data_IF_362859448461
#
_entry.id   IF_362859448461
#
_cell.length_a   1.000
_cell.length_b   1.000
_cell.length_c   1.000
_cell.angle_alpha   90.00
_cell.angle_beta   90.00
_cell.angle_gamma   90.00
#
_symmetry.space_group_name_H-M   'P 1'
#
loop_
_entity.id
_entity.type
_entity.pdbx_description
1 polymer ?
#
# COMPACT_ATOMS: atom_id res chain seq x y z
N UNK A 1 -14.87 -46.98 -42.59
CA UNK A 1 -15.21 -45.42 -42.14
C UNK A 1 -15.07 -44.67 -44.00
N UNK A 2 -15.93 -43.15 -44.14
CA UNK A 2 -16.12 -43.08 -45.26
C UNK A 2 -14.79 -42.17 -45.79
N UNK A 3 -13.95 -42.60 -47.24
CA UNK A 3 -12.66 -41.88 -47.60
C UNK A 3 -12.74 -40.30 -47.57
N UNK A 4 -13.94 -39.60 -47.80
CA UNK A 4 -14.32 -38.17 -47.92
C UNK A 4 -14.62 -38.03 -45.91
N UNK A 5 -14.74 -38.84 -44.88
CA UNK A 5 -14.63 -38.19 -43.59
C UNK A 5 -13.61 -38.23 -43.00
N UNK A 6 -12.17 -39.20 -43.92
CA UNK A 6 -11.06 -39.14 -43.03
C UNK A 6 -10.34 -38.28 -43.77
N UNK A 7 -10.84 -37.51 -45.23
CA UNK A 7 -10.02 -37.06 -45.59
C UNK A 7 -10.17 -35.65 -44.67
N UNK A 8 -11.64 -35.08 -44.47
CA UNK A 8 -12.53 -33.99 -43.65
C UNK A 8 -11.30 -34.07 -42.24
N UNK A 9 -11.27 -35.22 -41.40
CA UNK A 9 -10.48 -35.32 -40.49
C UNK A 9 -8.67 -34.50 -40.16
N UNK A 10 -8.16 -35.02 -41.22
CA UNK A 10 -6.99 -34.77 -41.70
C UNK A 10 -6.50 -33.71 -42.01
N UNK A 11 -7.91 -32.69 -42.58
CA UNK A 11 -7.65 -31.20 -42.74
C UNK A 11 -7.79 -30.19 -41.70
N UNK A 12 -9.39 -31.08 -41.11
CA UNK A 12 -9.44 -29.98 -39.42
C UNK A 12 -8.19 -30.33 -38.31
N UNK A 13 -7.49 -31.37 -38.45
CA UNK A 13 -6.17 -31.53 -37.72
C UNK A 13 -5.17 -30.89 -37.96
N UNK A 14 -4.89 -30.62 -39.53
CA UNK A 14 -3.70 -29.78 -39.75
C UNK A 14 -3.99 -28.55 -39.56
N UNK A 15 -5.43 -28.03 -39.10
CA UNK A 15 -5.71 -26.41 -39.16
C UNK A 15 -5.97 -26.30 -37.63
N UNK A 16 -5.90 -27.40 -36.61
CA UNK A 16 -5.55 -27.76 -35.03
C UNK A 16 -4.10 -27.37 -34.44
N UNK A 17 -3.23 -27.61 -35.15
CA UNK A 17 -1.85 -27.70 -34.94
C UNK A 17 -0.78 -26.38 -35.44
N UNK A 18 -2.02 -25.19 -36.10
CA UNK A 18 -1.17 -23.99 -35.68
C UNK A 18 -1.07 -23.76 -34.54
N UNK A 19 -0.06 -23.35 -34.32
CA UNK A 19 -0.16 -22.34 -32.46
C UNK A 19 -0.33 -21.20 -32.82
N UNK A 20 -2.01 -20.93 -32.53
CA UNK A 20 -1.91 -19.50 -32.56
C UNK A 20 -0.82 -18.38 -31.52
N UNK A 21 0.33 -18.51 -31.89
CA UNK A 21 0.72 -17.13 -30.77
C UNK A 21 0.22 -16.54 -31.10
N UNK A 22 -0.14 -15.38 -30.44
CA UNK A 22 -0.61 -13.98 -29.92
C UNK A 22 1.35 -13.34 -30.14
N UNK A 23 1.61 -13.73 -31.37
CA UNK A 23 2.96 -12.77 -31.21
C UNK A 23 2.78 -11.13 -30.46
N UNK A 24 2.56 -10.51 -29.63
CA UNK A 24 2.67 -9.27 -29.47
C UNK A 24 3.90 -8.39 -30.90
N UNK A 25 3.16 -7.48 -31.86
CA UNK A 25 3.73 -7.57 -32.85
C UNK A 25 4.40 -6.20 -32.80
N UNK A 26 5.36 -6.46 -32.81
CA UNK A 26 6.86 -5.35 -32.46
C UNK A 26 7.37 -4.85 -33.54
N UNK A 27 6.77 -3.74 -34.05
CA UNK A 27 7.58 -3.37 -35.81
C UNK A 27 8.43 -2.56 -35.52
N UNK A 28 8.98 -2.28 -34.57
CA UNK A 28 10.18 -2.10 -34.52
C UNK A 28 10.75 -2.57 -32.76
N UNK A 29 12.33 -2.55 -32.60
CA UNK A 29 13.29 -2.50 -31.31
C UNK A 29 12.18 -1.71 -29.81
N UNK A 30 12.58 -2.63 -28.91
CA UNK A 30 12.22 -1.58 -27.69
C UNK A 30 12.75 -0.53 -27.46
N UNK A 31 12.00 0.86 -27.28
CA UNK A 31 13.26 2.09 -26.49
C UNK A 31 13.08 2.07 -25.02
N UNK A 32 14.64 2.46 -24.49
CA UNK A 32 15.05 2.32 -23.62
C UNK A 32 14.58 3.22 -22.85
N UNK A 33 13.57 3.15 -21.94
CA UNK A 33 12.89 3.97 -21.04
C UNK A 33 13.63 4.46 -19.72
N UNK A 34 13.84 5.54 -19.69
CA UNK A 34 14.80 5.86 -18.81
C UNK A 34 13.83 6.62 -17.14
N UNK A 35 13.08 6.81 -17.81
CA UNK A 35 11.45 7.15 -16.89
C UNK A 35 10.19 7.03 -17.38
N UNK A 36 9.41 5.88 -16.22
CA UNK A 36 8.04 5.94 -16.53
C UNK A 36 7.50 6.33 -15.19
N UNK A 37 6.61 7.61 -15.23
CA UNK A 37 5.92 7.85 -14.09
C UNK A 37 4.44 8.20 -14.42
N UNK A 38 3.62 7.55 -13.36
CA UNK A 38 2.48 7.74 -13.20
C UNK A 38 1.46 8.48 -12.54
N UNK A 39 1.25 9.81 -12.71
CA UNK A 39 0.58 10.58 -11.77
C UNK A 39 -1.00 10.74 -12.03
N UNK A 40 -1.43 10.63 -10.45
CA UNK A 40 -3.11 10.24 -10.21
C UNK A 40 -3.66 11.31 -9.51
N UNK A 41 -4.39 12.51 -9.81
CA UNK A 41 -4.75 13.24 -9.61
C UNK A 41 -6.44 13.05 -8.73
N UNK A 42 -6.28 13.94 -7.82
CA UNK A 42 -6.98 13.87 -6.83
C UNK A 42 -9.03 13.51 -7.18
N UNK A 43 -8.97 13.08 -8.72
CA UNK A 43 -10.32 12.92 -8.77
C UNK A 43 -9.93 11.84 -9.75
N UNK A 44 -9.12 10.99 -9.71
CA UNK A 44 -8.83 9.63 -10.34
C UNK A 44 -8.31 9.86 -11.58
N UNK A 45 -8.03 10.68 -12.64
CA UNK A 45 -7.42 11.25 -13.00
C UNK A 45 -5.74 10.64 -13.91
N UNK A 46 -5.59 10.13 -14.66
CA UNK A 46 -4.29 9.63 -14.65
C UNK A 46 -3.69 9.44 -16.05
N UNK A 47 -2.52 10.47 -15.17
CA UNK A 47 -1.45 10.99 -16.42
C UNK A 47 -0.05 9.86 -16.16
N UNK A 48 0.01 9.78 -17.67
CA UNK A 48 1.48 8.96 -17.69
C UNK A 48 2.53 9.38 -18.44
N UNK A 49 3.96 9.33 -18.10
CA UNK A 49 4.92 10.65 -18.76
C UNK A 49 6.05 9.02 -19.00
N UNK A 50 6.26 9.12 -19.75
CA UNK A 50 8.10 7.99 -19.96
C UNK A 50 8.87 9.24 -20.86
N UNK A 51 10.01 9.05 -20.07
CA UNK A 51 11.77 9.87 -20.69
C UNK A 51 12.15 8.46 -21.93
N UNK A 52 12.24 8.76 -22.70
CA UNK A 52 12.73 7.38 -23.70
C UNK A 52 14.22 8.34 -24.34
N UNK A 53 15.23 7.84 -24.18
CA UNK A 53 16.37 7.43 -24.63
C UNK A 53 16.48 7.96 -26.05
N UNK A 54 17.57 8.84 -26.38
CA UNK A 54 17.26 9.30 -27.81
C UNK A 54 18.27 8.31 -28.91
N UNK A 55 17.60 7.83 -29.91
CA UNK A 55 18.21 6.83 -30.71
C UNK A 55 17.99 7.33 -32.30
N UNK A 56 18.48 6.67 -33.30
CA UNK A 56 18.99 6.80 -34.79
C UNK A 56 18.21 5.67 -35.56
N UNK A 57 17.53 4.62 -35.03
CA UNK A 57 16.64 3.82 -35.78
C UNK A 57 15.41 4.39 -34.39
N UNK A 58 13.90 3.88 -35.37
CA UNK A 58 12.76 4.27 -34.70
C UNK A 58 12.60 3.04 -33.89
N UNK A 59 11.95 3.51 -32.80
CA UNK A 59 11.80 2.61 -31.21
C UNK A 59 10.22 2.51 -31.23
N UNK A 60 10.16 1.15 -30.70
CA UNK A 60 8.64 1.11 -29.90
C UNK A 60 8.79 1.14 -28.01
N UNK A 61 7.31 1.98 -27.88
CA UNK A 61 7.34 2.17 -26.51
C UNK A 61 6.09 1.37 -25.83
N UNK A 62 6.38 0.44 -25.18
CA UNK A 62 4.58 -0.34 -25.34
C UNK A 62 4.35 0.60 -24.06
N UNK A 63 2.81 0.87 -24.02
CA UNK A 63 2.02 1.81 -23.12
C UNK A 63 1.52 1.34 -21.90
N UNK A 64 1.14 1.70 -20.72
CA UNK A 64 0.55 0.80 -19.69
C UNK A 64 -0.53 0.76 -20.04
N UNK A 65 -1.10 -0.65 -19.55
CA UNK A 65 -2.32 -1.14 -20.00
C UNK A 65 -3.65 -0.12 -19.86
N UNK A 66 -4.73 0.01 -20.21
CA UNK A 66 -5.71 0.49 -20.19
C UNK A 66 -6.30 1.78 -21.38
N UNK A 67 -7.39 2.00 -21.36
CA UNK A 67 -8.06 3.56 -22.61
C UNK A 67 -7.21 4.35 -22.22
N UNK A 68 -6.43 4.62 -23.57
CA UNK A 68 -5.51 5.44 -23.72
C UNK A 68 -6.17 6.60 -24.50
N UNK A 69 -6.11 7.89 -23.84
CA UNK A 69 -6.20 9.32 -25.14
C UNK A 69 -5.25 10.24 -25.02
N UNK A 70 -4.37 11.21 -25.83
CA UNK A 70 -4.09 12.49 -25.50
C UNK A 70 -2.98 12.44 -25.50
N UNK A 71 -2.36 11.56 -26.34
CA UNK A 71 -0.97 11.11 -26.84
C UNK A 71 -0.46 12.66 -27.55
N UNK A 72 0.65 12.52 -26.07
CA UNK A 72 1.68 13.91 -27.25
C UNK A 72 3.15 12.96 -26.90
N UNK A 73 3.83 13.94 -28.28
CA UNK A 73 5.27 13.23 -28.15
C UNK A 73 6.19 14.39 -28.15
N UNK A 74 6.95 15.04 -27.46
CA UNK A 74 8.07 16.43 -27.24
C UNK A 74 9.43 16.19 -27.09
N UNK A 75 9.76 17.26 -27.18
CA UNK A 75 11.60 16.92 -26.71
C UNK A 75 11.27 17.88 -25.69
N UNK A 76 12.62 17.74 -24.65
CA UNK A 76 12.97 18.61 -23.78
C UNK A 76 12.36 20.11 -23.61
N UNK A 77 12.48 21.03 -24.99
CA UNK A 77 12.23 21.77 -24.50
C UNK A 77 10.63 22.23 -25.11
N UNK A 78 9.93 21.60 -25.14
CA UNK A 78 8.28 20.98 -25.67
C UNK A 78 7.98 21.06 -26.67
N UNK A 79 8.83 20.65 -27.48
CA UNK A 79 8.93 20.98 -29.31
C UNK A 79 7.68 19.93 -29.71
N UNK A 80 6.85 19.20 -30.40
CA UNK A 80 6.39 18.48 -30.85
C UNK A 80 7.08 17.60 -31.54
N UNK A 81 7.04 16.14 -31.11
CA UNK A 81 7.98 14.78 -32.12
C UNK A 81 6.78 14.41 -32.96
N UNK A 82 7.14 13.98 -34.43
CA UNK A 82 6.61 12.94 -35.34
C UNK A 82 6.36 11.48 -34.58
N UNK A 83 5.36 10.57 -34.29
CA UNK A 83 5.08 9.31 -33.75
C UNK A 83 4.03 8.85 -34.78
N UNK A 84 4.11 7.36 -34.47
CA UNK A 84 3.14 6.34 -34.90
C UNK A 84 2.46 5.51 -33.56
N UNK A 85 1.36 5.30 -33.98
CA UNK A 85 0.31 4.46 -33.21
C UNK A 85 0.57 3.10 -33.53
N UNK A 86 0.95 2.34 -32.82
CA UNK A 86 0.98 0.34 -33.40
C UNK A 86 -0.65 -0.02 -32.33
N UNK A 87 -1.39 0.15 -33.26
CA UNK A 87 -2.73 -1.05 -32.73
C UNK A 87 -3.01 0.22 -31.11
N UNK A 88 -3.98 -0.73 -30.30
CA UNK A 88 -3.95 0.71 -28.71
C UNK A 88 -3.17 0.60 -27.85
N UNK A 89 -1.75 0.01 -27.69
CA UNK A 89 -1.12 -0.10 -26.78
C UNK A 89 0.42 -0.30 -26.97
N UNK A 90 0.92 0.54 -28.12
CA UNK A 90 2.48 0.62 -28.46
C UNK A 90 2.49 1.90 -29.15
N UNK A 91 3.52 3.01 -28.89
CA UNK A 91 3.73 4.16 -29.65
C UNK A 91 5.39 3.87 -30.37
N UNK A 92 5.57 4.03 -31.43
CA UNK A 92 6.73 3.87 -32.32
C UNK A 92 7.13 5.38 -32.58
N UNK A 93 8.11 6.02 -31.90
CA UNK A 93 9.04 6.82 -32.01
C UNK A 93 10.00 7.25 -32.42
N UNK A 94 10.12 8.14 -33.39
CA UNK A 94 10.90 8.73 -34.12
C UNK A 94 12.20 8.41 -34.41
N UNK A 95 13.35 8.41 -35.12
CA UNK A 95 14.49 8.80 -35.03
C UNK A 95 15.05 9.96 -34.11
N UNK A 96 15.59 10.47 -33.37
CA UNK A 96 16.12 11.51 -33.24
C UNK A 96 17.55 11.65 -32.32
N UNK A 97 17.98 12.57 -32.52
CA UNK A 97 19.19 12.84 -31.79
C UNK A 97 19.17 13.64 -29.75
N UNK A 98 18.41 13.73 -29.42
CA UNK A 98 17.94 14.23 -28.11
C UNK A 98 16.80 13.22 -27.76
N UNK A 99 16.24 13.03 -26.17
CA UNK A 99 15.42 12.41 -25.64
C UNK A 99 13.89 13.01 -26.34
N UNK A 100 13.29 12.16 -25.73
CA UNK A 100 11.87 11.95 -26.13
C UNK A 100 10.94 12.21 -24.81
N UNK A 101 9.98 13.09 -24.70
CA UNK A 101 9.12 12.98 -23.26
C UNK A 101 7.55 12.63 -24.14
N UNK A 102 6.86 11.24 -23.72
CA UNK A 102 5.76 10.45 -24.55
C UNK A 102 4.69 10.89 -23.00
N UNK A 103 3.80 11.49 -23.22
CA UNK A 103 2.79 12.11 -22.45
C UNK A 103 1.28 11.13 -22.89
N UNK A 104 0.85 11.01 -22.16
CA UNK A 104 -1.10 10.64 -22.33
C UNK A 104 -1.89 10.18 -21.10
N UNK A 105 -2.66 10.13 -21.07
CA UNK A 105 -4.11 10.05 -20.99
C UNK A 105 -4.78 8.61 -20.34
N UNK A 106 -4.68 8.05 -19.02
CA UNK A 106 -5.53 6.80 -18.98
C UNK A 106 -6.75 6.78 -18.15
N UNK A 107 -7.52 6.59 -19.10
CA UNK A 107 -9.07 6.21 -18.57
C UNK A 107 -9.60 5.02 -18.39
N UNK A 108 -10.63 5.05 -17.36
CA UNK A 108 -11.04 3.84 -16.34
C UNK A 108 -10.04 2.77 -16.09
N UNK A 109 -8.94 3.29 -15.65
CA UNK A 109 -7.93 1.90 -15.04
C UNK A 109 -7.80 2.53 -13.53
N UNK A 110 -8.20 3.12 -12.86
CA UNK A 110 -9.30 2.81 -11.47
C UNK A 110 -10.62 3.26 -11.20
N UNK A 111 -10.98 2.69 -10.01
CA UNK A 111 -12.34 2.70 -9.72
C UNK A 111 -12.58 2.34 -8.40
N UNK A 112 -13.24 3.09 -7.75
CA UNK A 112 -13.99 3.23 -6.28
C UNK A 112 -14.45 2.23 -6.19
N UNK A 113 -13.76 1.44 -5.25
CA UNK A 113 -14.86 0.15 -4.35
C UNK A 113 -15.29 0.93 -2.78
N UNK A 114 -16.31 0.79 -2.23
CA UNK A 114 -16.11 0.44 -1.30
C UNK A 114 -15.72 2.26 -0.52
N UNK A 115 -15.48 3.41 -1.32
CA UNK A 115 -14.46 4.83 -1.21
C UNK A 115 -13.62 4.70 -0.99
N UNK A 116 -12.70 3.73 -1.32
CA UNK A 116 -11.73 3.28 -1.40
C UNK A 116 -11.18 2.87 -3.34
N UNK A 117 -9.64 4.02 -3.95
CA UNK A 117 -9.44 4.12 -5.44
C UNK A 117 -9.07 2.67 -5.05
N UNK A 118 -8.81 1.94 -6.12
CA UNK A 118 -8.38 0.85 -6.58
C UNK A 118 -8.11 0.24 -8.11
N UNK A 119 -6.21 -0.11 -7.54
CA UNK A 119 -6.03 0.05 -9.16
C UNK A 119 -5.23 -1.49 -9.24
N UNK A 120 -5.54 -2.46 -10.05
CA UNK A 120 -5.05 -3.64 -10.69
C UNK A 120 -3.89 -3.37 -11.31
N UNK A 121 -2.42 -2.61 -11.15
CA UNK A 121 -1.67 -2.37 -12.07
C UNK A 121 -1.14 -3.26 -12.53
N UNK A 122 -0.18 -3.58 -13.93
CA UNK A 122 0.29 -4.41 -14.61
C UNK A 122 1.62 -3.54 -15.34
N UNK A 123 2.61 -3.81 -15.52
CA UNK A 123 3.53 -2.89 -16.31
C UNK A 123 5.35 -3.37 -15.88
N UNK A 124 5.73 -3.80 -17.04
CA UNK A 124 7.03 -4.64 -16.69
C UNK A 124 8.32 -3.87 -16.56
N UNK A 125 7.72 -2.47 -16.88
CA UNK A 125 9.14 -1.31 -16.77
C UNK A 125 9.39 -0.58 -15.00
N UNK A 126 10.27 -0.26 -15.13
CA UNK A 126 9.88 0.52 -13.18
C UNK A 126 9.20 1.43 -13.80
N UNK A 127 8.35 2.09 -12.64
CA UNK A 127 7.32 3.07 -12.89
C UNK A 127 7.07 3.56 -11.40
N UNK A 128 7.45 4.84 -11.49
CA UNK A 128 7.33 6.00 -10.25
C UNK A 128 5.85 6.50 -10.30
N UNK A 129 5.04 6.35 -9.29
CA UNK A 129 3.99 6.57 -8.85
C UNK A 129 3.89 7.89 -8.04
N UNK A 130 3.09 9.24 -8.38
CA UNK A 130 3.06 10.29 -7.60
C UNK A 130 1.28 9.81 -7.74
N UNK A 131 1.24 10.12 -6.18
CA UNK A 131 -0.37 10.06 -5.69
C UNK A 131 -0.78 11.65 -5.30
N UNK A 132 -2.05 11.60 -5.28
CA UNK A 132 -2.77 12.68 -4.56
C UNK A 132 -2.24 12.95 -3.44
N UNK A 133 -2.07 14.84 -3.53
CA UNK A 133 -1.32 15.47 -2.26
C UNK A 133 -2.23 15.00 -0.64
N UNK A 134 -3.30 14.94 -0.60
CA UNK A 134 -4.66 13.88 0.24
C UNK A 134 -3.95 12.60 0.71
N UNK A 135 -3.33 11.82 0.24
CA UNK A 135 -3.02 10.56 0.37
C UNK A 135 -1.39 10.73 1.50
N UNK A 136 -1.55 9.83 2.51
CA UNK A 136 -0.27 9.81 3.10
C UNK A 136 -0.07 8.35 3.16
N UNK A 137 -0.93 7.27 3.28
CA UNK A 137 -1.25 6.21 3.22
C UNK A 137 -2.05 5.41 1.91
N UNK A 138 -1.28 4.48 1.41
CA UNK A 138 -2.05 3.63 0.32
C UNK A 138 -1.15 1.98 1.22
N UNK A 139 -2.02 1.11 0.06
CA UNK A 139 -1.89 0.02 0.18
C UNK A 139 -1.66 -0.60 -1.17
N UNK A 140 -0.33 -1.78 -0.93
CA UNK A 140 -0.10 -2.47 -2.16
C UNK A 140 -0.24 -3.98 -2.12
N UNK A 141 -0.70 -4.61 -2.28
CA UNK A 141 -1.68 -5.74 -2.42
C UNK A 141 -1.81 -5.98 -0.53
N UNK A 142 -2.48 -5.09 -0.32
CA UNK A 142 -3.00 -5.56 1.28
C UNK A 142 -2.20 -5.16 2.04
N UNK A 143 -1.25 -4.51 1.47
CA UNK A 143 -0.10 -4.25 2.55
C UNK A 143 0.03 -2.93 2.81
N UNK A 144 -0.16 -2.20 4.14
CA UNK A 144 0.37 -0.51 4.31
C UNK A 144 1.62 0.07 3.73
N UNK A 145 1.54 1.14 3.05
CA UNK A 145 2.67 1.51 2.64
C UNK A 145 2.64 3.19 3.08
N UNK A 146 3.20 3.65 4.18
CA UNK A 146 2.98 5.25 4.92
C UNK A 146 4.21 5.82 3.96
N UNK A 147 3.37 6.95 3.24
CA UNK A 147 4.65 8.17 2.43
C UNK A 147 5.16 8.93 3.04
N UNK A 148 4.62 9.61 4.41
CA UNK A 148 5.30 10.24 5.21
C UNK A 148 5.39 11.68 4.37
N UNK A 149 6.78 11.89 4.12
CA UNK A 149 6.85 13.29 3.68
C UNK A 149 7.24 13.44 1.81
N UNK A 150 6.58 11.69 1.69
CA UNK A 150 7.12 11.11 0.34
C UNK A 150 5.87 11.43 -0.69
N UNK A 151 6.00 11.75 -2.13
CA UNK A 151 4.40 11.81 -2.53
C UNK A 151 4.47 10.75 -3.37
N UNK A 152 4.40 9.75 -2.96
CA UNK A 152 4.47 8.16 -3.75
C UNK A 152 5.41 7.54 -3.99
N UNK A 153 5.27 6.35 -4.29
CA UNK A 153 6.21 4.89 -4.56
C UNK A 153 6.95 4.66 -5.98
N UNK A 154 7.83 3.56 -5.54
CA UNK A 154 8.49 3.33 -6.95
C UNK A 154 8.40 1.66 -7.02
N UNK A 155 8.11 1.74 -8.21
CA UNK A 155 7.65 -0.15 -8.45
C UNK A 155 8.42 -0.80 -9.57
N UNK A 156 9.08 -1.52 -8.91
CA UNK A 156 10.37 -2.21 -10.54
C UNK A 156 9.73 -3.89 -10.57
N UNK A 157 9.07 -3.51 -12.07
CA UNK A 157 8.46 -4.48 -12.70
C UNK A 157 7.52 -4.78 -12.32
N UNK A 158 6.68 -4.38 -11.64
CA UNK A 158 5.44 -5.16 -11.26
C UNK A 158 4.14 -5.43 -11.43
N UNK A 159 3.31 -6.27 -11.21
CA UNK A 159 1.61 -6.36 -10.90
C UNK A 159 1.12 -5.99 -9.51
N UNK A 160 0.62 -4.95 -9.22
CA UNK A 160 0.33 -4.90 -8.06
C UNK A 160 -1.30 -4.49 -8.06
N UNK A 161 -2.34 -4.69 -7.03
CA UNK A 161 -3.19 -3.76 -6.72
C UNK A 161 -3.08 -3.16 -5.39
N UNK A 162 -2.88 -1.70 -6.48
CA UNK A 162 -2.88 -0.40 -5.40
C UNK A 162 -4.35 0.20 -5.14
N UNK A 163 -4.33 0.53 -3.97
CA UNK A 163 -5.64 0.70 -2.94
C UNK A 163 -5.30 2.00 -1.91
N UNK A 164 -6.03 3.25 -2.07
CA UNK A 164 -5.72 4.88 -1.45
C UNK A 164 -7.30 5.01 -1.30
N UNK A 165 -7.02 5.72 -0.46
CA UNK A 165 -8.28 6.96 0.25
C UNK A 165 -7.72 8.06 0.20
N UNK A 166 -8.90 9.27 -0.41
CA UNK A 166 -8.49 10.77 -0.25
C UNK A 166 -9.47 11.19 1.07
N UNK A 167 -10.53 10.28 1.27
CA UNK A 167 -11.22 11.04 2.08
C UNK A 167 -11.77 10.38 3.51
N UNK A 168 -10.32 9.36 3.98
CA UNK A 168 -10.74 8.91 5.11
C UNK A 168 -11.13 9.77 6.19
N UNK A 169 -11.83 9.32 7.20
CA UNK A 169 -12.30 9.49 8.48
C UNK A 169 -10.87 9.49 9.51
N UNK A 170 -10.46 10.21 10.45
CA UNK A 170 -9.74 10.18 11.18
C UNK A 170 -10.57 11.40 12.61
N UNK A 171 -10.11 9.81 13.76
CA UNK A 171 -11.25 10.05 14.34
C UNK A 171 -9.92 9.87 15.99
N UNK A 172 -10.10 11.23 16.63
CA UNK A 172 -8.76 11.16 17.70
C UNK A 172 -9.12 11.36 19.17
N UNK A 173 -8.85 10.31 19.66
CA UNK A 173 -9.30 9.97 21.10
C UNK A 173 -8.09 10.27 22.58
N UNK A 174 -8.65 10.97 23.46
CA UNK A 174 -7.71 11.16 24.12
C UNK A 174 -8.09 10.42 25.67
N UNK A 175 -6.71 9.73 25.23
CA UNK A 175 -6.79 8.80 27.08
C UNK A 175 -6.00 9.26 28.00
N UNK A 176 -6.71 9.24 29.54
CA UNK A 176 -6.18 10.03 30.61
C UNK A 176 -5.59 8.69 31.55
N UNK A 177 -4.32 8.30 31.56
CA UNK A 177 -3.24 7.40 31.91
C UNK A 177 -2.60 8.03 32.88
N UNK A 178 -2.36 7.58 34.20
CA UNK A 178 -2.14 7.94 35.04
C UNK A 178 -2.19 9.72 35.63
N UNK A 179 -1.07 10.63 35.38
CA UNK A 179 -1.02 11.72 35.84
C UNK A 179 -1.13 12.73 34.06
N UNK A 180 -1.03 11.52 33.09
CA UNK A 180 -0.57 12.00 31.29
C UNK A 180 -1.86 11.98 30.75
N UNK A 181 -1.79 12.53 29.54
CA UNK A 181 -2.69 12.31 28.63
C UNK A 181 -2.25 12.02 27.01
N UNK A 182 -2.64 11.14 26.53
CA UNK A 182 -2.32 10.32 25.28
C UNK A 182 -3.33 10.07 24.16
N UNK A 183 -2.93 10.30 23.12
CA UNK A 183 -3.92 10.67 21.98
C UNK A 183 -3.75 9.50 21.24
N UNK A 184 -4.95 8.64 20.78
CA UNK A 184 -5.09 7.71 20.11
C UNK A 184 -5.78 8.14 18.65
N UNK A 185 -4.89 8.21 17.49
CA UNK A 185 -5.66 8.23 16.06
C UNK A 185 -6.22 6.84 15.55
N UNK A 186 -7.21 7.07 15.32
CA UNK A 186 -8.53 5.86 14.74
C UNK A 186 -8.15 6.60 12.96
N UNK A 187 -8.05 6.02 11.80
CA UNK A 187 -8.38 5.83 10.42
C UNK A 187 -9.26 5.47 9.95
N UNK A 188 -10.45 5.06 9.42
CA UNK A 188 -11.27 4.17 8.74
C UNK A 188 -11.88 5.17 7.82
N UNK A 189 -12.97 4.40 6.63
CA UNK A 189 -13.33 4.93 5.92
C UNK A 189 -15.17 5.95 6.16
N UNK A 190 -15.52 5.38 7.21
CA UNK A 190 -16.34 5.73 7.83
C UNK A 190 -16.70 6.81 9.01
N UNK A 191 -15.54 6.32 9.58
CA UNK A 191 -15.29 6.75 11.27
C UNK A 191 -15.84 5.65 12.45
N UNK A 192 -15.67 6.10 13.57
CA UNK A 192 -15.61 4.93 14.60
C UNK A 192 -16.82 5.71 15.99
N UNK A 193 -17.77 4.44 16.44
CA UNK A 193 -18.19 4.76 17.45
C UNK A 193 -17.82 4.01 18.94
N UNK A 194 -17.92 4.35 19.93
CA UNK A 194 -17.96 4.08 21.56
C UNK A 194 -16.85 3.19 21.74
N UNK A 195 -15.48 4.81 21.27
CA UNK A 195 -14.55 3.86 22.26
C UNK A 195 -14.01 3.93 23.18
N UNK A 196 -13.58 2.74 24.07
CA UNK A 196 -13.14 2.80 24.88
C UNK A 196 -11.97 2.11 25.27
N UNK A 197 -11.04 2.66 25.96
CA UNK A 197 -9.83 2.60 26.33
C UNK A 197 -9.74 1.72 28.19
N UNK A 198 -9.31 0.37 28.08
CA UNK A 198 -9.67 -0.59 29.61
C UNK A 198 -8.22 -0.79 29.41
N UNK A 199 -7.52 -0.42 30.29
CA UNK A 199 -6.20 -0.87 31.15
C UNK A 199 -6.03 -1.88 31.54
N UNK A 200 -6.85 -2.71 32.34
CA UNK A 200 -6.86 -3.50 33.26
C UNK A 200 -6.97 -4.73 32.01
N UNK A 201 -7.76 -4.60 31.06
CA UNK A 201 -7.70 -5.93 30.09
C UNK A 201 -6.75 -5.48 28.94
N UNK A 202 -6.07 -4.28 29.12
CA UNK A 202 -5.27 -3.67 27.77
C UNK A 202 -5.63 -3.21 26.43
N UNK A 203 -7.01 -3.38 26.46
CA UNK A 203 -7.32 -3.20 25.56
C UNK A 203 -7.76 -1.88 24.85
N UNK A 204 -7.95 -1.21 23.61
CA UNK A 204 -8.67 -0.28 22.91
C UNK A 204 -9.91 -0.96 22.17
N UNK A 205 -10.93 -0.73 22.22
CA UNK A 205 -12.25 -1.01 21.39
C UNK A 205 -12.91 0.04 21.15
N UNK A 206 -13.47 -0.59 19.82
CA UNK A 206 -14.47 0.58 18.84
C UNK A 206 -15.13 -0.24 18.22
N UNK A 207 -16.62 0.27 17.92
CA UNK A 207 -17.26 0.50 17.42
C UNK A 207 -17.29 0.77 15.29
N UNK A 208 -17.39 -0.31 14.70
CA UNK A 208 -17.57 0.39 12.94
C UNK A 208 -18.57 0.28 12.77
N UNK A 209 -19.12 0.71 11.62
CA UNK A 209 -20.36 0.79 10.55
C UNK A 209 -19.70 0.79 8.98
N UNK A 210 -20.64 0.19 8.21
CA UNK A 210 -20.41 -0.47 7.56
C UNK A 210 -19.16 -1.04 6.65
N UNK A 211 -18.72 -1.47 5.32
CA UNK A 211 -17.45 -2.32 4.65
C UNK A 211 -16.56 -1.23 4.96
N UNK A 212 -15.60 -1.39 6.18
CA UNK A 212 -14.52 -0.52 6.69
C UNK A 212 -13.53 -1.56 5.97
N UNK A 213 -13.05 -1.89 4.76
CA UNK A 213 -11.88 -2.49 3.97
C UNK A 213 -10.50 -2.14 5.03
N UNK A 214 -10.42 -1.04 5.43
CA UNK A 214 -8.84 -0.55 6.10
C UNK A 214 -9.06 0.52 7.64
N UNK A 215 -8.80 -0.52 8.52
CA UNK A 215 -8.48 0.37 9.63
C UNK A 215 -7.48 0.57 10.73
N UNK A 216 -6.81 1.62 10.53
CA UNK A 216 -5.57 1.77 11.02
C UNK A 216 -5.54 2.30 12.61
N UNK A 217 -5.30 2.09 13.58
CA UNK A 217 -5.13 2.49 14.83
C UNK A 217 -3.19 3.04 15.43
N UNK A 218 -3.60 3.95 15.44
CA UNK A 218 -2.07 4.70 16.03
C UNK A 218 -1.86 4.61 17.31
N UNK A 219 -1.50 4.18 18.19
CA UNK A 219 -1.72 3.47 19.59
C UNK A 219 -0.17 4.11 20.39
N UNK A 220 -0.53 4.91 21.26
CA UNK A 220 0.73 5.08 22.38
C UNK A 220 1.00 3.84 22.68
N UNK A 221 2.82 4.03 23.22
CA UNK A 221 3.32 2.56 23.27
C UNK A 221 3.27 2.59 24.77
N UNK A 222 3.14 4.37 25.38
CA UNK A 222 2.93 3.81 26.93
C UNK A 222 1.23 3.23 27.75
N UNK A 223 0.42 3.45 26.72
CA UNK A 223 -1.19 2.60 26.39
C UNK A 223 -1.02 1.10 26.44
N UNK A 224 -0.88 0.64 25.26
CA UNK A 224 -0.74 -0.88 25.03
C UNK A 224 0.33 -1.05 24.51
N UNK A 225 1.23 -1.79 25.12
CA UNK A 225 2.42 -2.68 24.54
C UNK A 225 2.39 -3.65 23.55
N UNK A 226 3.00 -3.95 22.58
CA UNK A 226 3.75 -4.80 21.92
C UNK A 226 3.57 -6.55 22.59
N UNK A 227 3.37 -7.38 21.79
CA UNK A 227 2.59 -7.90 20.32
C UNK A 227 1.37 -7.87 20.59
N UNK A 228 0.28 -7.32 19.40
CA UNK A 228 -0.89 -7.29 19.49
C UNK A 228 -1.74 -7.91 18.51
N UNK A 229 -2.72 -8.32 19.35
CA UNK A 229 -3.94 -9.20 18.78
C UNK A 229 -4.91 -8.39 18.62
N UNK A 230 -5.66 -8.21 17.67
CA UNK A 230 -7.36 -7.83 17.03
C UNK A 230 -8.69 -8.20 16.59
N UNK A 231 -9.38 -8.12 17.12
CA UNK A 231 -10.89 -9.23 17.40
C UNK A 231 -11.88 -8.02 16.44
N UNK A 232 -12.83 -9.04 15.85
CA UNK A 232 -14.05 -8.31 15.60
C UNK A 232 -15.15 -9.59 16.13
N UNK A 233 -16.09 -8.43 17.07
CA UNK A 233 -17.40 -9.45 17.73
C UNK A 233 -16.87 -10.36 18.09
N UNK A 234 -15.58 -10.62 18.73
CA UNK A 234 -15.03 -11.97 19.46
C UNK A 234 -14.30 -12.77 18.86
N UNK A 235 -14.10 -12.45 17.48
CA UNK A 235 -13.53 -13.44 16.37
C UNK A 235 -11.87 -12.28 15.82
N UNK A 236 -11.30 -13.00 15.95
CA UNK A 236 -9.73 -13.30 15.53
C UNK A 236 -9.56 -12.59 14.43
N UNK A 237 -9.02 -11.50 14.10
CA UNK A 237 -8.70 -11.00 12.74
C UNK A 237 -7.08 -10.61 12.49
N UNK A 238 -6.69 -10.68 10.95
CA UNK A 238 -5.45 -10.18 11.05
C UNK A 238 -4.94 -8.69 11.28
N UNK A 239 -4.08 -8.81 12.13
CA UNK A 239 -3.41 -7.35 12.15
C UNK A 239 -2.25 -7.29 12.41
N UNK A 240 -1.74 -6.05 11.28
CA UNK A 240 -0.46 -5.96 10.96
C UNK A 240 -0.11 -4.51 11.21
N UNK A 241 1.11 -4.70 12.38
CA UNK A 241 1.86 -3.79 12.56
C UNK A 241 3.32 -3.52 11.14
N UNK A 242 2.74 -1.91 11.14
CA UNK A 242 4.36 -1.48 10.01
C UNK A 242 4.40 -0.44 10.27
N UNK A 243 4.61 0.46 11.63
CA UNK A 243 5.45 1.50 11.71
C UNK A 243 5.32 1.22 13.69
N UNK A 244 6.76 1.38 13.83
CA UNK A 244 7.34 1.71 15.41
C UNK A 244 8.08 3.02 15.30
N UNK A 245 7.93 4.18 15.63
CA UNK A 245 8.63 5.09 15.70
C UNK A 245 9.09 5.23 17.04
N UNK A 246 9.33 4.56 18.45
CA UNK A 246 9.62 4.16 19.45
C UNK A 246 8.60 4.74 20.07
N UNK A 247 7.79 5.47 20.16
CA UNK A 247 6.94 6.76 20.92
C UNK A 247 5.59 5.85 20.77
N UNK A 248 5.04 5.39 19.11
CA UNK A 248 3.53 5.14 18.66
C UNK A 248 4.03 3.62 17.59
N UNK A 249 3.04 2.56 17.71
CA UNK A 249 2.87 2.05 16.72
C UNK A 249 1.60 2.15 16.41
N UNK A 250 1.68 1.89 14.52
CA UNK A 250 0.70 1.86 13.60
C UNK A 250 -0.42 0.60 13.38
N UNK A 251 -1.25 0.06 13.78
CA UNK A 251 -1.89 -1.46 13.75
C UNK A 251 -3.30 -0.94 12.90
N UNK A 252 -2.82 -1.91 11.52
CA UNK A 252 -4.03 -1.74 10.16
C UNK A 252 -4.22 -3.45 11.07
N UNK A 253 -5.78 -2.99 10.28
CA UNK A 253 -6.70 -4.77 10.62
C UNK A 253 -7.59 -3.98 8.79
N UNK A 254 -8.32 -5.73 8.73
CA UNK A 254 -8.91 -5.58 7.66
C UNK A 254 -10.55 -6.23 7.94
N UNK A 255 -11.28 -5.07 8.55
CA UNK A 255 -12.35 -5.82 8.77
C UNK A 255 -13.59 -6.08 7.56
N UNK A 256 -14.07 -7.07 7.52
CA UNK A 256 -15.27 -7.89 6.46
C UNK A 256 -16.36 -7.20 6.65
N UNK A 257 -16.62 -6.74 7.67
CA UNK A 257 -18.06 -6.39 8.32
C UNK A 257 -18.06 -5.12 9.35
N UNK A 258 -19.38 -4.88 9.46
CA UNK A 258 -19.55 -3.67 11.04
C UNK A 258 -19.31 -4.73 11.77
N UNK A 259 -18.94 -3.92 13.18
CA UNK A 259 -19.03 -4.53 14.33
C UNK A 259 -17.91 -4.12 15.28
N UNK A 260 -17.86 -4.72 16.56
CA UNK A 260 -17.24 -4.02 17.69
C UNK A 260 -15.37 -4.75 17.06
N UNK A 261 -14.66 -3.97 17.09
CA UNK A 261 -13.15 -4.08 16.77
C UNK A 261 -12.45 -3.97 18.40
N UNK A 262 -11.34 -5.14 18.96
CA UNK A 262 -10.60 -4.90 19.91
C UNK A 262 -9.68 -5.31 19.84
N UNK A 263 -8.89 -4.18 20.29
CA UNK A 263 -7.27 -4.20 19.90
C UNK A 263 -6.67 -4.43 21.11
N UNK A 264 -5.88 -5.43 21.28
CA UNK A 264 -5.19 -6.08 22.90
C UNK A 264 -3.78 -6.15 22.74
N UNK A 265 -2.99 -5.31 23.68
CA UNK A 265 -1.80 -5.48 23.97
C UNK A 265 -1.44 -7.29 24.60
N UNK A 266 -0.44 -8.00 24.45
CA UNK A 266 0.00 -8.92 25.17
C UNK A 266 1.05 -8.93 26.06
N UNK A 267 1.70 -7.81 25.95
CA UNK A 267 2.88 -7.76 27.18
C UNK A 267 2.17 -7.02 28.33
N UNK A 268 2.72 -7.69 29.64
CA UNK A 268 2.04 -6.12 30.85
C UNK A 268 3.51 -5.02 30.72
N UNK A 269 2.30 -3.90 31.15
CA UNK A 269 3.15 -2.45 32.08
C UNK A 269 3.14 -2.76 33.31
N UNK A 270 4.82 -2.87 33.60
CA UNK A 270 4.91 -3.29 34.76
C UNK A 270 4.81 -2.08 35.68
N UNK A 271 3.35 -2.06 36.91
CA UNK A 271 2.70 -1.63 37.94
C UNK A 271 3.92 -0.76 38.37
N UNK A 272 5.18 -1.37 38.37
CA UNK A 272 6.47 -0.56 39.34
C UNK A 272 7.36 -0.59 38.40
N UNK A 273 8.67 0.24 38.55
CA UNK A 273 9.37 0.70 38.13
C UNK A 273 10.25 -0.41 38.30
N UNK A 274 10.86 -1.19 37.63
CA UNK A 274 11.81 -1.97 37.77
C UNK A 274 12.92 -1.97 38.75
N UNK A 275 13.32 -0.35 39.24
CA UNK A 275 14.09 -0.01 40.26
C UNK A 275 13.65 -1.17 41.62
N UNK A 276 12.05 -0.77 42.03
CA UNK A 276 11.38 -0.66 43.24
C UNK A 276 12.25 -2.49 43.26
N UNK A 277 12.17 -3.54 43.14
CA UNK A 277 12.43 -4.62 43.36
C UNK A 277 14.12 -4.52 43.72
N UNK A 278 14.42 -3.57 43.13
CA UNK A 278 16.07 -3.34 42.96
C UNK A 278 16.68 -2.83 44.32
N UNK A 279 15.62 -1.67 44.78
CA UNK A 279 15.98 -1.07 45.63
C UNK A 279 15.57 -1.55 47.29
N UNK A 280 14.55 -2.37 47.22
CA UNK A 280 14.22 -3.20 48.28
C UNK A 280 15.76 -4.30 48.58
N UNK A 281 15.84 -5.07 47.51
CA UNK A 281 16.97 -5.98 47.72
C UNK A 281 18.00 -5.46 47.84
N UNK A 282 18.67 -4.24 47.45
CA UNK A 282 19.45 -3.22 48.08
C UNK A 282 19.24 -2.96 49.57
N UNK A 283 18.63 -2.69 49.84
CA UNK A 283 17.90 -2.02 51.56
C UNK A 283 18.28 -3.70 52.09
N UNK A 284 17.61 -4.88 51.89
CA UNK A 284 17.88 -5.85 52.46
C UNK A 284 19.34 -6.31 53.02
N UNK A 285 20.06 -6.30 51.35
CA UNK A 285 21.65 -6.28 51.86
C UNK A 285 22.44 -5.64 52.46
N UNK A 286 22.10 -3.76 52.82
CA UNK A 286 22.46 -3.19 53.85
C UNK A 286 22.20 -3.28 54.92
N UNK A 287 20.95 -3.93 55.55
CA UNK A 287 19.80 -4.02 56.62
C UNK A 287 20.52 -5.37 57.45
N UNK A 288 20.59 -6.77 56.57
CA UNK A 288 20.53 -7.60 56.96
C UNK A 288 22.43 -7.79 57.67
N UNK A 289 23.75 -7.09 57.70
CA UNK A 289 24.53 -6.99 58.92
C UNK A 289 24.58 -6.25 59.98
N UNK A 290 23.08 -5.46 59.69
CA UNK A 290 23.55 -4.64 61.23
C UNK A 290 22.54 -5.52 62.03
N UNK A 291 21.37 -5.70 61.35
CA UNK A 291 20.58 -6.67 62.44
C UNK A 291 21.15 -7.72 62.79
N UNK A 292 22.38 -8.46 62.13
CA UNK A 292 23.16 -9.48 63.01
C UNK A 292 24.12 -9.20 63.79
N UNK A 293 24.54 -7.82 64.31
CA UNK A 293 25.14 -6.80 65.44
C UNK A 293 24.43 -6.67 66.49
N UNK A 294 23.04 -6.41 66.39
CA UNK A 294 21.59 -5.98 67.46
C UNK A 294 21.78 -7.67 68.02
N UNK A 295 21.85 -8.31 67.66
CA UNK A 295 21.51 -9.99 68.62
C UNK A 295 22.46 -10.65 69.15
N UNK A 296 23.69 -9.52 70.21
CA UNK A 296 25.18 -10.35 70.40
C UNK A 296 24.55 -9.11 72.18
N UNK A 297 23.31 -9.49 72.52
CA UNK A 297 23.59 -9.56 74.03
C UNK A 297 22.47 -10.14 74.58
#
# INVERSE_FOLDING_TARGET
>A
MNSKIFVILVIISLISVIPTSYAQVSVADKAIQELVEVRIDSDGSVQVIHVIKSATEPRQVDLIPGTVSNILVTNEQGEEKQFGEIGNSSVLIMPSNEDSILQYQLEDVISEIESIWTWNFLYLESTNFILPQEVDLLFANERPVYLDEKKGITCHGCQMLLEYSINESRVYENVKWEDDEFLVEIRSQTGIDEFVFNQPSKSITFEITGENRFVTTVIPLELLWEPYTAFLDDEKIPAQQYINNGTHVWVNIKPDTSGQVSIIGTTVVPEFPIIAPLTIGFLIILVLPFMKKFNLH
#
